data_IF_298111287254
#
_entry.id   IF_298111287254
#
_cell.length_a   1.000
_cell.length_b   1.000
_cell.length_c   1.000
_cell.angle_alpha   90.00
_cell.angle_beta   90.00
_cell.angle_gamma   90.00
#
_symmetry.space_group_name_H-M   'P 1'
#
loop_
_entity.id
_entity.type
_entity.pdbx_description
1 polymer ?
#
# COMPACT_ATOMS: atom_id res chain seq x y z
N UNK A 1 -2.67 4.75 -12.72
CA UNK A 1 -2.03 3.65 -11.59
C UNK A 1 -0.56 4.06 -11.49
N UNK A 2 0.28 3.99 -12.27
CA UNK A 2 1.47 4.34 -12.50
C UNK A 2 1.78 5.83 -11.19
N UNK A 3 1.20 7.29 -12.05
CA UNK A 3 1.51 8.20 -11.89
C UNK A 3 0.90 7.99 -9.80
N UNK A 4 0.35 6.81 -9.56
CA UNK A 4 -0.10 7.25 -8.20
C UNK A 4 1.17 6.37 -7.60
N UNK A 5 1.67 5.48 -7.85
CA UNK A 5 2.72 4.77 -6.83
C UNK A 5 3.80 5.47 -7.27
N UNK A 6 4.01 6.48 -8.30
CA UNK A 6 5.02 7.06 -8.17
C UNK A 6 5.22 8.28 -7.24
N UNK A 7 3.68 9.01 -6.93
CA UNK A 7 3.73 9.45 -5.77
C UNK A 7 4.08 8.94 -4.34
N UNK A 8 3.59 7.76 -4.15
CA UNK A 8 3.71 6.78 -2.76
C UNK A 8 4.98 7.00 -2.85
N UNK A 9 5.88 6.82 -3.48
CA UNK A 9 7.33 6.90 -3.76
C UNK A 9 8.69 7.67 -3.27
N UNK A 10 7.57 8.98 -3.80
CA UNK A 10 8.36 10.07 -3.23
C UNK A 10 8.03 10.45 -1.94
N UNK A 11 7.23 10.01 -1.74
CA UNK A 11 6.28 10.29 -0.37
C UNK A 11 5.32 11.27 -0.19
N UNK A 12 4.99 12.08 -1.21
CA UNK A 12 3.92 13.07 -1.21
C UNK A 12 2.83 12.75 -1.13
N UNK A 13 2.36 11.37 -1.01
CA UNK A 13 1.21 10.55 -0.25
C UNK A 13 1.76 9.43 0.72
N UNK A 14 1.22 9.74 1.66
CA UNK A 14 1.22 8.01 2.68
C UNK A 14 -0.17 7.91 3.39
N UNK A 15 0.11 6.52 3.43
CA UNK A 15 -0.62 5.68 4.18
C UNK A 15 -0.61 5.76 5.78
N UNK A 16 -1.74 5.56 6.64
CA UNK A 16 -1.44 4.43 7.66
C UNK A 16 -0.71 3.65 7.60
N UNK A 17 -0.04 3.69 8.85
CA UNK A 17 0.69 1.60 8.72
C UNK A 17 -0.55 1.42 9.28
N UNK A 18 -0.22 -0.09 8.87
CA UNK A 18 -0.83 -1.04 9.46
C UNK A 18 -0.43 -2.66 9.96
N UNK A 19 -0.71 -3.05 10.26
CA UNK A 19 -0.05 -5.21 11.02
C UNK A 19 -0.88 -6.06 10.21
N UNK A 20 -0.22 -6.85 9.01
CA UNK A 20 -0.86 -7.73 8.57
C UNK A 20 -0.81 -9.08 9.61
N UNK A 21 -1.44 -10.02 8.83
CA UNK A 21 -2.22 -10.87 9.68
C UNK A 21 -0.82 -12.14 9.55
N UNK A 22 -0.21 -11.93 8.52
CA UNK A 22 1.06 -12.12 9.10
C UNK A 22 2.26 -11.82 9.90
N UNK A 23 1.84 -10.28 10.40
CA UNK A 23 2.75 -9.68 11.57
C UNK A 23 3.67 -8.92 10.88
N UNK A 24 3.42 -8.46 9.55
CA UNK A 24 4.45 -7.36 8.47
C UNK A 24 3.56 -6.45 8.93
N UNK A 25 4.80 -5.39 9.05
CA UNK A 25 3.98 -3.85 9.16
C UNK A 25 3.91 -3.29 7.95
N UNK A 26 3.07 -2.42 7.42
CA UNK A 26 2.64 -2.21 5.65
C UNK A 26 2.35 -0.88 6.01
N UNK A 27 2.55 -0.33 4.93
CA UNK A 27 1.04 1.10 4.89
C UNK A 27 0.53 0.74 3.65
N UNK A 28 -0.60 1.43 3.76
CA UNK A 28 -1.75 0.96 2.91
C UNK A 28 -1.94 2.37 2.45
N UNK A 29 -2.63 2.47 1.56
CA UNK A 29 -2.92 3.67 0.26
C UNK A 29 -4.33 3.24 -0.74
N UNK A 30 -5.37 3.88 -0.48
CA UNK A 30 -6.86 3.44 -1.70
C UNK A 30 -6.61 4.54 -2.80
N UNK A 31 -6.29 3.45 -4.15
CA UNK A 31 -6.72 3.88 -5.16
C UNK A 31 -7.61 3.07 -5.70
N UNK A 32 -8.94 4.16 -5.40
CA UNK A 32 -10.30 3.15 -6.15
C UNK A 32 -10.42 2.89 -7.49
N UNK A 33 -10.49 1.63 -7.86
CA UNK A 33 -11.29 0.77 -7.04
C UNK A 33 -10.42 -0.36 -6.23
N UNK A 34 -9.14 -0.08 -6.15
CA UNK A 34 -7.75 -0.54 -5.69
C UNK A 34 -7.31 -0.01 -4.27
N UNK A 35 -7.14 -1.21 -3.56
CA UNK A 35 -5.81 -0.68 -1.97
C UNK A 35 -4.36 -1.37 -2.95
N UNK A 36 -3.73 -0.33 -2.12
CA UNK A 36 -2.20 -0.64 -2.34
C UNK A 36 -1.66 -0.70 -1.13
N UNK A 37 -1.09 -2.00 -0.77
CA UNK A 37 0.08 -2.43 0.58
C UNK A 37 1.32 -2.21 -0.09
N UNK A 38 2.18 -1.46 0.89
CA UNK A 38 3.36 -1.14 0.63
C UNK A 38 4.38 -1.34 1.80
N UNK A 39 5.83 -1.04 1.31
CA UNK A 39 7.00 -0.73 2.18
C UNK A 39 7.58 0.38 1.85
N UNK A 40 8.10 1.79 2.15
CA UNK A 40 8.87 2.67 1.97
C UNK A 40 10.55 2.21 2.77
N UNK A 41 11.49 1.96 1.95
CA UNK A 41 13.00 2.49 2.59
C UNK A 41 13.12 3.52 2.39
N UNK A 42 14.55 4.02 2.82
CA UNK A 42 15.43 5.27 2.22
C UNK A 42 15.27 4.79 0.78
N UNK A 43 15.95 3.74 0.19
CA UNK A 43 16.43 3.11 -1.20
C UNK A 43 15.61 2.78 -2.06
N UNK A 44 14.45 2.46 -1.63
CA UNK A 44 13.54 1.41 -2.39
C UNK A 44 12.25 1.31 -2.22
N UNK A 45 10.72 0.84 -2.63
CA UNK A 45 9.56 0.60 -2.23
C UNK A 45 8.98 -0.35 -3.13
N UNK A 46 8.88 -1.02 -1.99
CA UNK A 46 8.19 -2.29 -2.17
C UNK A 46 6.97 -2.22 -2.28
N UNK A 47 6.36 -2.54 -3.66
CA UNK A 47 4.63 -3.22 -3.54
C UNK A 47 4.72 -4.12 -3.32
N UNK A 48 3.93 -4.71 -2.08
CA UNK A 48 3.55 -6.20 -1.42
C UNK A 48 2.39 -6.84 -2.13
N UNK A 49 0.84 -5.75 -2.07
CA UNK A 49 0.06 -6.58 -2.22
C UNK A 49 -0.70 -5.50 -3.28
N UNK A 50 -1.56 -5.87 -4.17
CA UNK A 50 -2.74 -4.82 -5.08
C UNK A 50 -3.91 -5.32 -4.68
N UNK A 51 -4.88 -5.09 -4.24
CA UNK A 51 -6.31 -5.67 -3.97
C UNK A 51 -7.35 -4.86 -4.47
N UNK A 52 -8.23 -5.32 -5.16
CA UNK A 52 -9.59 -4.96 -5.46
C UNK A 52 -10.66 -4.94 -4.33
N UNK A 53 -10.68 -3.72 -3.99
CA UNK A 53 -11.57 -3.16 -2.57
C UNK A 53 -13.03 -4.24 -2.70
N UNK A 54 -13.99 -3.91 -3.99
CA UNK A 54 -14.86 -4.59 -3.68
C UNK A 54 -15.00 -6.05 -3.47
N UNK A 55 -13.70 -6.94 -3.20
CA UNK A 55 -13.34 -8.03 -2.48
C UNK A 55 -13.00 -7.89 -1.16
N UNK A 56 -13.86 -8.74 -0.27
CA UNK A 56 -13.22 -8.58 1.27
C UNK A 56 -11.79 -8.34 1.75
N UNK A 57 -10.95 -7.10 2.28
CA UNK A 57 -9.72 -7.24 2.29
C UNK A 57 -9.47 -8.29 3.67
N UNK A 58 -8.08 -8.77 3.36
CA UNK A 58 -7.52 -9.64 4.23
C UNK A 58 -7.03 -8.70 5.58
N UNK A 59 -6.94 -7.44 5.31
CA UNK A 59 -6.73 -6.81 6.67
C UNK A 59 -7.96 -7.00 7.65
N UNK A 60 -8.05 -7.33 9.01
CA UNK A 60 -8.97 -7.27 9.71
C UNK A 60 -9.44 -6.20 10.04
#
# INVERSE_FOLDING_TARGET
>A
MFERVDRLAEGGLDGPEQVLRSGERVRSWPVPPLRIYYQRASDHFSVLRIYHQAREPIAR
#
